data_IF_037817284984
#
_entry.id   IF_037817284984
#
_cell.length_a   1.000
_cell.length_b   1.000
_cell.length_c   1.000
_cell.angle_alpha   90.00
_cell.angle_beta   90.00
_cell.angle_gamma   90.00
#
_symmetry.space_group_name_H-M   'P 1'
#
loop_
_entity.id
_entity.type
_entity.pdbx_description
1 polymer ?
#
# COMPACT_ATOMS: atom_id res chain seq x y z
N UNK A 1 16.92 -26.91 0.44
CA UNK A 1 15.78 -26.42 -0.11
C UNK A 1 15.64 -24.95 -0.04
N UNK A 2 15.77 -24.34 -1.28
CA UNK A 2 15.76 -22.71 -1.66
C UNK A 2 14.48 -22.68 -0.81
N UNK A 3 14.38 -21.39 0.06
CA UNK A 3 12.85 -21.14 0.34
C UNK A 3 12.89 -20.14 -0.96
N UNK A 4 11.70 -20.22 -1.77
CA UNK A 4 11.43 -19.56 -2.70
C UNK A 4 10.29 -18.61 -2.19
N UNK A 5 11.11 -17.35 -1.74
CA UNK A 5 9.86 -16.35 -1.98
C UNK A 5 9.72 -15.70 -2.85
N UNK A 6 8.45 -15.69 -3.11
CA UNK A 6 7.58 -14.55 -3.72
C UNK A 6 6.72 -13.36 -3.43
N UNK A 7 7.29 -12.46 -4.48
CA UNK A 7 7.38 -10.85 -3.76
C UNK A 7 6.30 -10.49 -4.41
N UNK A 8 5.32 -9.59 -4.21
CA UNK A 8 4.83 -8.72 -5.16
C UNK A 8 5.03 -7.41 -4.52
N UNK A 9 5.19 -6.12 -5.32
CA UNK A 9 5.51 -4.96 -4.71
C UNK A 9 4.92 -4.06 -5.92
N UNK A 10 5.20 -2.73 -6.20
CA UNK A 10 4.60 -1.47 -6.22
C UNK A 10 5.40 -1.68 -7.77
N UNK A 11 5.11 -1.41 -9.16
CA UNK A 11 5.87 -1.25 -10.65
C UNK A 11 6.98 -1.21 -10.45
N UNK A 12 7.82 -1.30 -11.12
CA UNK A 12 9.33 -0.50 -11.37
C UNK A 12 9.40 0.68 -12.04
N UNK A 13 8.30 1.05 -12.73
CA UNK A 13 7.89 2.02 -13.42
C UNK A 13 7.94 3.29 -11.85
N UNK A 14 6.66 2.57 -10.98
CA UNK A 14 5.92 3.98 -10.16
C UNK A 14 7.13 4.09 -9.31
N UNK A 15 8.10 2.77 -9.07
CA UNK A 15 9.36 2.87 -7.46
C UNK A 15 10.24 4.11 -8.28
N UNK A 16 10.58 3.78 -9.70
CA UNK A 16 11.40 4.55 -10.45
C UNK A 16 11.45 6.31 -10.71
N UNK A 17 9.79 6.68 -10.64
CA UNK A 17 9.50 7.60 -10.38
C UNK A 17 9.26 8.50 -8.99
N UNK A 18 9.42 7.65 -8.17
CA UNK A 18 8.72 8.25 -6.39
C UNK A 18 10.50 8.46 -6.49
N UNK A 19 11.46 7.37 -6.42
CA UNK A 19 12.53 7.52 -6.44
C UNK A 19 13.63 8.72 -7.18
N UNK A 20 13.41 9.36 -8.03
CA UNK A 20 13.59 10.07 -8.82
C UNK A 20 13.05 11.68 -7.96
N UNK A 21 11.84 11.46 -7.31
CA UNK A 21 11.42 12.33 -6.73
C UNK A 21 11.81 12.72 -4.85
N UNK A 22 12.30 11.69 -4.42
CA UNK A 22 12.81 11.41 -3.08
C UNK A 22 14.21 12.23 -3.68
N UNK A 23 15.16 11.76 -4.46
CA UNK A 23 16.27 12.47 -4.63
C UNK A 23 16.01 13.65 -4.83
N UNK A 24 15.25 14.60 -6.08
CA UNK A 24 15.28 15.72 -5.69
C UNK A 24 14.67 16.76 -4.95
N UNK A 25 13.95 16.00 -4.55
CA UNK A 25 13.57 16.65 -2.54
C UNK A 25 14.88 16.71 -1.82
N UNK A 26 15.40 15.43 -1.49
CA UNK A 26 16.95 15.27 -0.73
C UNK A 26 17.29 16.20 -0.97
N UNK A 27 18.41 16.80 -2.63
CA UNK A 27 18.62 17.73 -2.74
C UNK A 27 18.31 18.97 -2.65
N UNK A 28 17.28 19.28 -2.98
CA UNK A 28 17.01 20.56 -2.63
C UNK A 28 16.94 21.45 -1.31
N UNK A 29 16.62 20.00 -0.32
CA UNK A 29 16.77 19.59 1.08
C UNK A 29 17.84 20.31 1.54
N UNK A 30 18.92 19.28 0.78
CA UNK A 30 20.62 19.66 1.12
C UNK A 30 20.92 21.21 1.04
N UNK A 31 20.60 21.31 -0.28
CA UNK A 31 20.61 23.14 -0.59
C UNK A 31 20.52 24.00 0.08
N UNK A 32 18.79 23.96 0.40
CA UNK A 32 18.46 24.91 1.33
C UNK A 32 18.72 25.01 2.68
N UNK A 33 19.17 23.80 3.23
CA UNK A 33 20.08 23.42 4.50
C UNK A 33 21.60 24.84 4.43
N UNK A 34 22.34 24.12 3.82
CA UNK A 34 23.36 25.25 3.17
C UNK A 34 23.50 26.59 3.12
N UNK A 35 22.30 27.01 2.13
CA UNK A 35 21.86 28.21 2.17
C UNK A 35 21.31 28.84 3.48
N UNK A 36 20.57 28.28 4.33
CA UNK A 36 20.11 28.70 5.61
C UNK A 36 21.64 28.89 6.69
N UNK A 37 22.28 27.93 6.42
CA UNK A 37 23.46 28.09 7.44
C UNK A 37 24.43 29.28 6.88
N UNK A 38 24.22 29.57 5.65
CA UNK A 38 24.87 30.57 5.29
C UNK A 38 24.99 31.77 5.65
N UNK A 39 23.33 31.87 5.43
CA UNK A 39 22.74 33.37 5.43
C UNK A 39 22.68 33.42 6.69
N UNK A 40 22.50 32.77 7.50
CA UNK A 40 22.57 32.93 9.58
C UNK A 40 24.18 33.50 9.69
N UNK A 41 25.49 32.48 9.23
CA UNK A 41 26.10 33.56 9.17
C UNK A 41 27.05 34.72 8.82
N UNK A 42 25.93 35.19 7.51
CA UNK A 42 26.46 36.17 7.06
C UNK A 42 25.47 37.30 8.14
N UNK A 43 24.88 37.13 9.19
CA UNK A 43 23.80 37.80 9.51
C UNK A 43 22.42 38.18 8.94
N UNK A 44 22.22 37.62 7.93
CA UNK A 44 20.68 37.59 7.28
C UNK A 44 19.94 36.46 7.94
N UNK A 45 19.92 36.73 9.48
CA UNK A 45 19.47 35.60 9.60
C UNK A 45 17.82 35.24 9.84
N UNK A 46 17.11 35.76 9.31
CA UNK A 46 15.33 35.94 8.53
C UNK A 46 15.36 34.73 7.65
N UNK A 47 16.21 34.94 6.47
CA UNK A 47 16.36 34.61 5.08
C UNK A 47 17.09 33.25 5.65
N UNK A 48 18.22 33.07 6.65
CA UNK A 48 18.46 31.87 6.50
C UNK A 48 17.57 30.64 7.80
N UNK A 49 16.61 31.28 8.23
CA UNK A 49 15.56 30.51 9.02
C UNK A 49 14.71 30.20 8.01
N UNK A 50 14.02 30.91 6.96
CA UNK A 50 12.93 30.19 6.38
C UNK A 50 13.52 29.37 5.35
N UNK A 51 15.35 29.45 5.06
CA UNK A 51 15.92 28.06 4.40
C UNK A 51 15.79 26.96 5.10
N UNK A 52 15.86 27.37 6.36
CA UNK A 52 15.88 26.03 7.22
C UNK A 52 14.72 25.00 7.30
N UNK A 53 13.39 25.95 7.17
CA UNK A 53 12.40 25.47 7.95
C UNK A 53 11.64 24.95 6.45
N UNK A 54 11.93 25.42 5.22
CA UNK A 54 12.23 25.09 3.55
C UNK A 54 13.33 23.18 3.54
N UNK A 55 14.34 23.35 4.41
CA UNK A 55 14.77 22.24 4.16
C UNK A 55 14.12 21.22 5.04
N UNK A 56 13.70 21.50 6.15
CA UNK A 56 12.79 20.20 6.89
C UNK A 56 11.33 20.21 6.26
N UNK A 57 11.20 20.96 5.40
CA UNK A 57 9.69 20.34 4.91
C UNK A 57 10.06 19.35 3.96
N UNK A 58 10.97 20.04 3.14
CA UNK A 58 11.17 19.21 1.74
C UNK A 58 11.68 17.85 2.34
N UNK A 59 12.71 17.95 3.35
CA UNK A 59 13.17 16.17 3.93
C UNK A 59 11.41 15.57 4.41
N UNK A 60 11.13 16.14 5.01
CA UNK A 60 9.81 15.36 5.18
C UNK A 60 9.18 14.74 4.22
N UNK A 61 8.77 15.97 3.01
CA UNK A 61 8.37 15.61 1.73
C UNK A 61 8.76 14.37 1.10
N UNK A 62 10.21 14.40 1.03
CA UNK A 62 10.79 12.64 0.65
C UNK A 62 10.82 11.80 1.40
N UNK A 63 10.25 11.86 3.13
CA UNK A 63 9.98 10.75 3.59
C UNK A 63 8.80 9.96 3.12
N UNK A 64 8.06 10.84 3.26
CA UNK A 64 6.29 10.59 2.81
C UNK A 64 6.57 9.75 1.90
N UNK A 65 6.99 10.29 0.44
CA UNK A 65 7.12 9.70 -0.81
C UNK A 65 7.59 8.51 -0.69
N UNK A 66 9.15 8.73 0.56
CA UNK A 66 9.70 7.51 0.46
C UNK A 66 8.40 5.95 0.80
N UNK A 67 7.64 6.05 2.07
CA UNK A 67 7.03 5.56 2.59
C UNK A 67 5.62 4.80 1.76
N UNK A 68 5.54 5.67 0.41
CA UNK A 68 4.15 5.70 0.08
C UNK A 68 4.54 4.44 -1.14
N UNK A 69 5.78 4.11 -1.62
CA UNK A 69 6.21 2.94 -2.04
C UNK A 69 6.86 1.76 -2.05
N UNK A 70 7.77 1.93 -0.39
CA UNK A 70 8.21 0.93 0.07
C UNK A 70 7.50 0.67 1.45
N UNK A 71 6.80 1.02 2.02
CA UNK A 71 6.17 0.91 3.24
C UNK A 71 4.95 -0.31 3.12
N UNK A 72 4.39 -0.71 1.71
CA UNK A 72 3.66 -2.11 1.96
C UNK A 72 4.50 -3.03 0.76
N UNK A 73 3.76 -4.11 0.86
CA UNK A 73 4.22 -5.40 -0.20
C UNK A 73 3.38 -6.44 0.04
N UNK A 74 3.51 -7.75 -0.40
CA UNK A 74 2.34 -8.76 -0.40
C UNK A 74 3.67 -9.91 -0.94
N UNK A 75 3.69 -10.72 -0.29
CA UNK A 75 4.81 -11.89 0.11
C UNK A 75 4.41 -13.09 0.62
N UNK A 76 4.99 -14.25 -0.39
CA UNK A 76 5.40 -15.44 0.12
C UNK A 76 6.40 -16.00 0.74
N UNK A 77 6.45 -16.28 2.37
CA UNK A 77 7.81 -17.14 2.12
C UNK A 77 7.79 -18.77 3.52
N UNK A 78 8.51 -19.70 3.37
CA UNK A 78 7.89 -20.63 3.94
C UNK A 78 6.34 -21.19 4.27
N UNK A 79 5.66 -21.12 2.79
CA UNK A 79 4.24 -21.39 3.44
C UNK A 79 3.30 -20.38 3.69
N UNK A 80 4.02 -19.05 4.37
CA UNK A 80 3.11 -18.02 4.71
C UNK A 80 3.26 -17.04 4.60
N UNK A 81 2.01 -16.38 3.73
CA UNK A 81 1.47 -15.38 3.04
C UNK A 81 1.72 -14.36 4.42
N UNK A 82 2.31 -13.25 3.39
CA UNK A 82 2.68 -11.74 4.63
C UNK A 82 1.88 -10.71 3.72
N UNK A 83 0.99 -9.89 4.18
CA UNK A 83 0.56 -8.83 4.12
C UNK A 83 1.21 -7.45 4.87
N UNK A 84 2.42 -6.51 4.31
CA UNK A 84 2.52 -5.88 4.46
C UNK A 84 2.18 -4.15 4.24
N UNK A 85 0.89 -4.05 5.51
CA UNK A 85 0.09 -2.69 4.86
C UNK A 85 -0.09 -1.85 5.85
N UNK A 86 -0.73 -0.66 5.41
CA UNK A 86 -0.57 0.73 6.52
C UNK A 86 -1.66 0.40 7.54
N UNK A 87 -1.36 0.70 8.19
CA UNK A 87 -2.24 0.63 9.72
C UNK A 87 -3.65 0.57 9.82
N UNK A 88 -4.02 1.77 8.82
CA UNK A 88 -5.25 2.24 8.53
C UNK A 88 -6.19 1.35 7.37
N UNK A 89 -5.30 0.95 6.87
CA UNK A 89 -5.43 -0.37 5.30
C UNK A 89 -5.58 0.62 4.48
N UNK A 90 -5.39 1.30 4.22
CA UNK A 90 -6.19 1.61 2.48
C UNK A 90 -4.92 2.35 1.92
N UNK A 91 -4.35 3.24 2.59
CA UNK A 91 -3.37 4.71 1.79
C UNK A 91 -2.61 4.72 2.63
N UNK A 92 -1.26 4.92 2.33
CA UNK A 92 -0.17 5.02 3.14
C UNK A 92 -0.44 6.94 3.85
N UNK A 93 -1.72 7.58 3.27
CA UNK A 93 -1.48 8.58 3.42
C UNK A 93 -3.39 9.31 3.02
N UNK A 94 -4.01 8.87 4.07
CA UNK A 94 -5.21 9.95 3.46
C UNK A 94 -5.31 10.92 4.62
N UNK A 95 -5.33 12.67 3.70
CA UNK A 95 -5.27 13.59 4.98
C UNK A 95 -6.73 13.23 5.99
N UNK A 96 -6.66 13.86 7.04
CA UNK A 96 -7.43 13.63 8.06
C UNK A 96 -8.07 14.93 8.14
N UNK A 97 -7.30 15.75 7.75
CA UNK A 97 -7.58 17.27 7.25
C UNK A 97 -8.11 18.10 8.64
N UNK A 98 -7.98 17.32 9.70
CA UNK A 98 -8.05 17.90 11.28
C UNK A 98 -6.92 18.68 11.66
N UNK A 99 -5.66 18.71 11.00
CA UNK A 99 -4.57 19.74 10.96
C UNK A 99 -3.10 19.31 10.25
N UNK A 100 -2.47 19.59 9.33
CA UNK A 100 -1.23 19.93 8.49
C UNK A 100 -0.59 19.10 9.55
N UNK A 101 -0.01 19.01 10.50
CA UNK A 101 0.87 18.38 11.33
C UNK A 101 0.40 16.53 11.70
N UNK A 102 -1.15 16.67 11.22
CA UNK A 102 -1.88 15.13 11.16
C UNK A 102 -1.27 14.45 10.10
N UNK A 103 -1.81 15.49 9.15
CA UNK A 103 -0.97 15.09 8.00
C UNK A 103 0.28 14.53 7.25
N UNK A 104 1.11 14.58 8.24
CA UNK A 104 2.61 14.86 8.12
C UNK A 104 2.93 13.63 9.21
N UNK A 105 2.72 13.15 9.57
CA UNK A 105 2.48 12.20 10.39
C UNK A 105 2.94 11.19 9.92
N UNK A 106 4.40 9.66 9.69
CA UNK A 106 4.44 9.10 8.88
C UNK A 106 3.46 7.40 9.26
N UNK A 107 2.44 7.07 8.14
CA UNK A 107 1.61 6.38 8.51
C UNK A 107 1.98 5.13 8.49
N UNK A 108 1.83 4.16 10.01
CA UNK A 108 2.29 2.74 10.82
C UNK A 108 1.96 1.90 9.62
N UNK A 109 2.72 1.20 9.14
CA UNK A 109 2.88 -0.36 8.67
C UNK A 109 2.14 -1.24 9.70
N UNK A 110 1.44 -2.31 9.08
CA UNK A 110 1.36 -3.23 9.67
C UNK A 110 1.35 -4.48 9.13
N UNK A 111 2.29 -5.37 9.65
CA UNK A 111 1.85 -6.90 8.83
C UNK A 111 1.43 -8.24 9.71
N UNK A 112 0.31 -8.60 8.73
CA UNK A 112 -0.71 -9.59 8.76
C UNK A 112 0.24 -10.51 8.00
N UNK A 113 -0.47 -12.07 8.55
CA UNK A 113 0.60 -13.29 8.48
C UNK A 113 -0.44 -14.03 8.44
N UNK A 114 -0.40 -14.91 7.39
CA UNK A 114 -1.51 -16.47 7.54
C UNK A 114 -0.88 -16.97 6.20
N UNK A 115 -0.81 -18.25 6.80
CA UNK A 115 -0.33 -20.11 6.57
C UNK A 115 -1.51 -19.66 4.79
N UNK A 116 -0.77 -20.10 3.87
CA UNK A 116 -1.64 -20.47 2.60
C UNK A 116 -2.25 -21.44 2.37
N UNK A 117 -2.20 -22.33 3.14
CA UNK A 117 -3.04 -23.11 3.37
C UNK A 117 -4.68 -23.35 3.77
N UNK A 118 -4.41 -22.07 4.80
CA UNK A 118 -5.72 -21.87 5.38
C UNK A 118 -6.66 -20.61 4.78
N UNK A 119 -5.71 -20.26 3.54
CA UNK A 119 -6.86 -19.47 2.47
C UNK A 119 -7.67 -19.59 2.18
N UNK A 120 -9.07 -19.64 2.11
CA UNK A 120 -9.98 -20.09 1.61
C UNK A 120 -11.00 -19.36 -0.20
N UNK A 121 -10.46 -17.98 0.16
CA UNK A 121 -11.27 -17.09 -0.58
C UNK A 121 -10.09 -15.99 -1.14
N UNK A 122 -9.65 -15.84 -2.08
CA UNK A 122 -9.12 -14.73 -3.11
C UNK A 122 -9.56 -14.05 -3.55
N UNK A 123 -9.96 -12.56 -3.09
CA UNK A 123 -10.99 -11.65 -4.11
C UNK A 123 -9.75 -10.27 -4.53
N UNK A 124 -9.91 -10.51 -5.98
CA UNK A 124 -9.07 -8.72 -6.73
C UNK A 124 -10.20 -8.51 -7.29
N UNK A 125 -9.63 -7.36 -7.09
CA UNK A 125 -11.06 -6.26 -7.35
C UNK A 125 -11.32 -4.48 -6.29
N UNK A 126 -12.14 -3.81 -6.61
CA UNK A 126 -12.51 -2.70 -5.41
C UNK A 126 -13.27 -2.89 -4.71
N UNK A 127 -13.74 -1.68 -3.94
CA UNK A 127 -14.41 -2.63 -2.73
C UNK A 127 -15.77 -2.74 -3.56
N UNK A 128 -16.65 -2.65 -4.10
CA UNK A 128 -17.87 -2.67 -4.41
C UNK A 128 -17.91 -3.99 -4.86
N UNK A 129 -16.76 -4.73 -5.85
CA UNK A 129 -16.78 -5.80 -6.13
C UNK A 129 -16.35 -6.73 -4.84
N UNK A 130 -15.44 -6.41 -3.37
CA UNK A 130 -15.49 -7.20 -2.39
C UNK A 130 -16.62 -7.73 -1.58
N UNK A 131 -17.06 -6.64 -1.65
CA UNK A 131 -18.49 -6.21 -0.50
C UNK A 131 -19.41 -7.24 -1.32
N UNK A 132 -19.55 -7.51 -2.30
CA UNK A 132 -20.43 -8.53 -3.27
C UNK A 132 -20.27 -10.18 -2.85
N UNK A 133 -18.93 -10.09 -2.92
CA UNK A 133 -18.32 -11.62 -2.79
C UNK A 133 -18.05 -12.01 -1.67
N UNK A 134 -17.73 -11.45 -0.54
CA UNK A 134 -17.65 -11.93 0.60
C UNK A 134 -18.39 -12.76 1.43
N UNK A 135 -17.75 -13.47 2.05
CA UNK A 135 -18.73 -14.43 2.47
C UNK A 135 -19.11 -13.92 4.12
N UNK A 136 -20.00 -14.74 5.24
CA UNK A 136 -20.59 -13.81 6.36
C UNK A 136 -18.79 -13.60 7.18
N UNK A 137 -17.80 -14.29 7.33
CA UNK A 137 -16.63 -13.73 7.84
C UNK A 137 -16.13 -12.32 7.69
N UNK A 138 -16.54 -12.03 6.26
CA UNK A 138 -16.16 -10.83 5.71
C UNK A 138 -16.69 -9.26 6.51
N UNK A 139 -17.61 -9.76 7.57
CA UNK A 139 -17.83 -8.53 8.27
C UNK A 139 -16.87 -7.70 9.00
N UNK A 140 -15.91 -8.17 9.71
CA UNK A 140 -14.48 -7.53 9.98
C UNK A 140 -14.04 -6.44 8.59
N UNK A 141 -14.04 -6.56 7.09
CA UNK A 141 -13.54 -5.96 6.24
C UNK A 141 -14.76 -4.99 6.33
N UNK A 142 -15.74 -5.18 6.21
CA UNK A 142 -17.48 -4.23 6.59
C UNK A 142 -17.09 -3.00 7.05
N UNK A 143 -16.84 -3.54 8.50
CA UNK A 143 -16.39 -2.71 10.06
C UNK A 143 -14.97 -2.04 9.50
N UNK A 144 -13.80 -2.32 8.71
CA UNK A 144 -12.65 -1.63 8.33
C UNK A 144 -13.05 -0.68 7.28
N UNK A 145 -13.72 -1.08 6.71
CA UNK A 145 -13.91 0.59 5.16
C UNK A 145 -15.22 1.41 5.63
N UNK A 146 -15.58 1.06 6.74
CA UNK A 146 -16.82 2.25 7.05
C UNK A 146 -16.47 3.19 7.31
N UNK A 147 -15.47 3.57 8.16
CA UNK A 147 -15.34 5.16 8.64
C UNK A 147 -14.83 5.83 7.18
N UNK A 148 -14.26 5.35 5.97
CA UNK A 148 -13.93 5.98 4.99
C UNK A 148 -15.18 5.74 4.12
N UNK A 149 -15.88 5.45 3.77
CA UNK A 149 -17.83 5.58 3.42
C UNK A 149 -18.00 6.34 3.57
N UNK A 150 -18.45 6.71 4.84
CA UNK A 150 -19.16 7.71 5.80
C UNK A 150 -18.80 9.21 6.19
N UNK A 151 -16.87 9.00 5.65
CA UNK A 151 -16.36 10.58 5.26
C UNK A 151 -17.12 11.45 4.83
N UNK A 152 -17.58 12.40 5.30
CA UNK A 152 -18.13 13.66 4.93
C UNK A 152 -16.78 14.25 3.74
N UNK A 153 -15.73 14.19 3.55
CA UNK A 153 -14.41 14.43 2.57
C UNK A 153 -14.75 13.47 1.40
N UNK A 154 -14.67 14.34 0.85
CA UNK A 154 -14.70 13.70 -0.75
C UNK A 154 -13.60 13.09 -1.15
N UNK A 155 -12.00 13.68 -0.46
CA UNK A 155 -10.51 12.94 -0.59
C UNK A 155 -11.01 11.60 0.13
N UNK A 156 -11.59 11.16 1.54
CA UNK A 156 -11.59 10.46 1.75
C UNK A 156 -12.26 8.95 1.28
N UNK A 157 -13.61 9.15 0.44
CA UNK A 157 -14.02 8.48 0.03
C UNK A 157 -13.48 8.13 -1.35
N UNK A 158 -12.82 9.46 -2.00
CA UNK A 158 -12.36 8.77 -3.98
C UNK A 158 -10.90 8.07 -3.03
N UNK A 159 -10.50 7.95 -2.04
CA UNK A 159 -9.28 7.13 -1.73
C UNK A 159 -9.53 5.70 -1.75
N UNK A 160 -10.70 5.28 -1.19
CA UNK A 160 -11.03 3.90 -1.61
C UNK A 160 -11.73 3.32 -3.08
N UNK A 161 -11.98 4.92 -3.34
CA UNK A 161 -13.20 4.30 -4.85
C UNK A 161 -11.93 3.91 -5.83
N UNK A 162 -12.75 3.20 -6.96
CA UNK A 162 -11.39 2.68 -7.75
C UNK A 162 -10.36 1.65 -7.93
N UNK A 163 -9.54 1.94 -6.40
CA UNK A 163 -9.07 0.99 -5.93
C UNK A 163 -8.75 -0.46 -5.53
N UNK A 164 -8.31 -1.08 -6.42
CA UNK A 164 -7.98 -2.32 -6.33
C UNK A 164 -7.43 -3.03 -5.14
N UNK A 165 -7.98 -4.24 -4.55
CA UNK A 165 -7.38 -4.79 -3.53
C UNK A 165 -7.36 -6.05 -3.18
N UNK A 166 -5.99 -6.90 -2.87
CA UNK A 166 -6.11 -8.03 -2.42
C UNK A 166 -7.20 -8.22 -1.38
N UNK A 167 -7.89 -9.03 -1.58
CA UNK A 167 -8.78 -9.55 -0.11
C UNK A 167 -8.59 -10.88 -0.02
N UNK A 168 -7.98 -11.74 1.08
CA UNK A 168 -8.48 -12.92 1.49
C UNK A 168 -9.61 -12.91 2.97
N UNK A 169 -9.98 -14.39 2.74
CA UNK A 169 -10.73 -15.13 3.72
C UNK A 169 -10.17 -16.47 4.10
N UNK A 170 -9.94 -16.75 5.41
CA UNK A 170 -9.24 -17.68 5.95
C UNK A 170 -10.39 -18.71 6.39
N UNK A 171 -10.03 -20.28 6.47
CA UNK A 171 -11.09 -21.20 6.84
C UNK A 171 -11.55 -20.89 8.15
N UNK A 172 -11.21 -20.28 9.20
CA UNK A 172 -11.25 -19.75 10.58
C UNK A 172 -12.54 -18.84 10.51
N UNK A 173 -12.54 -18.03 9.23
CA UNK A 173 -13.34 -16.91 9.42
C UNK A 173 -12.78 -15.60 9.43
N UNK A 174 -11.11 -15.75 9.51
CA UNK A 174 -10.23 -14.18 9.65
C UNK A 174 -10.25 -13.56 7.90
N UNK A 175 -10.48 -12.50 8.00
CA UNK A 175 -10.12 -11.97 6.67
C UNK A 175 -8.97 -10.39 6.78
N UNK A 176 -8.09 -10.75 5.69
CA UNK A 176 -7.30 -10.10 5.80
C UNK A 176 -6.82 -9.06 4.36
N UNK A 177 -6.61 -7.48 4.08
CA UNK A 177 -6.38 -6.82 2.83
C UNK A 177 -5.77 -6.13 2.45
N UNK A 178 -5.13 -5.23 1.78
CA UNK A 178 -4.54 -4.54 0.89
C UNK A 178 -4.67 -3.66 0.07
N UNK A 179 -4.38 -2.60 -0.10
CA UNK A 179 -4.53 -1.66 -1.44
C UNK A 179 -3.03 -2.48 -2.14
N UNK A 180 -3.45 -2.81 -3.86
CA UNK A 180 -2.62 -3.16 -4.58
C UNK A 180 -2.41 -2.33 -5.61
N UNK A 181 -2.78 -1.10 -5.70
CA UNK A 181 -2.42 0.30 -6.48
C UNK A 181 -1.43 -0.07 -7.70
N UNK A 182 -0.97 0.15 -8.67
CA UNK A 182 0.58 0.06 -9.12
C UNK A 182 1.08 -0.92 -8.67
N UNK A 183 0.61 -2.45 -8.31
CA UNK A 183 1.29 -3.50 -8.33
C UNK A 183 1.81 -4.09 -9.92
N UNK A 184 2.53 -4.86 -9.59
CA UNK A 184 3.24 -5.82 -10.77
C UNK A 184 1.87 -6.86 -10.96
N UNK A 185 0.73 -7.11 -11.95
CA UNK A 185 -0.04 -7.66 -11.97
C UNK A 185 0.80 -9.00 -12.24
N UNK A 186 1.75 -9.38 -12.59
CA UNK A 186 2.07 -10.64 -12.61
C UNK A 186 2.67 -10.92 -11.66
N UNK A 187 3.37 -10.16 -10.51
CA UNK A 187 3.73 -10.81 -9.42
C UNK A 187 2.75 -11.21 -8.26
N UNK A 188 1.15 -10.22 -8.49
CA UNK A 188 0.65 -10.71 -7.59
C UNK A 188 -0.18 -11.98 -7.93
N UNK A 189 -0.24 -12.55 -9.65
CA UNK A 189 -0.91 -13.49 -10.30
C UNK A 189 0.25 -14.56 -9.27
N UNK A 190 1.41 -14.52 -9.60
CA UNK A 190 2.39 -15.42 -9.05
C UNK A 190 2.42 -15.79 -7.44
N UNK A 191 1.54 -14.64 -6.51
CA UNK A 191 1.39 -15.27 -5.11
C UNK A 191 -0.20 -15.99 -5.16
N UNK A 192 -0.88 -15.31 -6.27
CA UNK A 192 -2.34 -16.24 -5.99
C UNK A 192 -1.84 -17.68 -6.66
N UNK A 193 -1.24 -17.60 -7.82
CA UNK A 193 -1.07 -18.98 -8.26
C UNK A 193 -0.01 -20.23 -6.81
N UNK A 194 0.65 -19.44 -6.29
CA UNK A 194 1.10 -20.31 -5.05
C UNK A 194 0.12 -20.57 -3.62
N UNK A 195 -0.82 -19.83 -3.64
CA UNK A 195 -1.89 -20.24 -2.63
C UNK A 195 -2.65 -21.15 -3.20
N UNK A 196 -2.93 -21.40 -4.99
CA UNK A 196 -3.19 -22.08 -5.45
C UNK A 196 -3.25 -23.68 -5.33
N UNK A 197 -1.57 -23.62 -5.66
CA UNK A 197 -1.00 -24.87 -5.51
C UNK A 197 -0.82 -25.53 -4.36
N UNK A 198 -0.97 -24.56 -2.75
CA UNK A 198 -0.71 -25.15 -1.76
C UNK A 198 -2.16 -25.43 -1.31
N UNK A 199 -3.32 -24.94 -1.99
CA UNK A 199 -4.76 -25.26 -1.29
C UNK A 199 -5.50 -24.94 -2.63
N UNK A 200 -5.88 -26.02 -3.62
CA UNK A 200 -6.73 -25.97 -4.91
C UNK A 200 -8.17 -25.99 -4.60
N UNK A 201 -8.91 -25.94 -3.48
CA UNK A 201 -10.06 -25.77 -3.16
C UNK A 201 -10.55 -24.21 -2.86
N UNK A 202 -9.10 -23.07 -3.03
CA UNK A 202 -9.24 -21.64 -2.75
C UNK A 202 -10.51 -21.23 -3.55
N UNK A 203 -11.40 -20.79 -3.48
CA UNK A 203 -11.99 -19.61 -4.27
C UNK A 203 -11.13 -18.77 -5.16
N UNK A 204 -11.37 -18.30 -6.09
CA UNK A 204 -10.45 -17.19 -6.76
C UNK A 204 -11.51 -16.39 -7.33
N UNK A 205 -11.52 -15.05 -6.83
CA UNK A 205 -12.48 -13.91 -8.12
C UNK A 205 -12.09 -12.73 -8.60
N UNK A 206 -11.75 -13.01 -9.46
CA UNK A 206 -11.30 -10.79 -9.71
C UNK A 206 -12.16 -10.49 -11.00
N UNK A 207 -11.94 -9.07 -10.92
CA UNK A 207 -13.57 -8.00 -11.20
C UNK A 207 -12.35 -7.27 -12.46
N UNK A 208 -11.06 -7.42 -12.39
CA UNK A 208 -9.89 -6.53 -12.86
C UNK A 208 -9.98 -7.47 -14.56
N UNK A 209 -10.06 -7.11 -15.42
CA UNK A 209 -10.24 -7.61 -16.77
C UNK A 209 -8.46 -8.36 -16.80
N UNK A 210 -7.69 -7.43 -16.60
CA UNK A 210 -6.05 -7.87 -16.61
C UNK A 210 -5.75 -9.36 -16.29
N UNK A 211 -6.01 -9.23 -14.82
CA UNK A 211 -5.91 -10.49 -13.92
C UNK A 211 -6.71 -11.27 -14.05
N UNK A 212 -7.69 -11.35 -14.37
CA UNK A 212 -8.63 -12.76 -15.17
C UNK A 212 -8.01 -13.15 -16.15
N UNK A 213 -7.41 -12.58 -17.07
CA UNK A 213 -6.98 -13.02 -18.25
C UNK A 213 -5.46 -14.02 -17.47
N UNK A 214 -5.03 -13.78 -16.64
CA UNK A 214 -3.86 -14.71 -16.17
C UNK A 214 -4.53 -15.87 -15.35
N UNK A 215 -5.66 -15.30 -14.47
CA UNK A 215 -6.12 -16.49 -13.44
C UNK A 215 -6.96 -17.86 -14.30
N UNK A 216 -7.40 -17.48 -15.01
CA UNK A 216 -8.19 -18.39 -16.06
C UNK A 216 -6.91 -19.19 -16.44
N UNK A 217 -6.08 -19.13 -17.06
CA UNK A 217 -4.52 -19.85 -17.64
C UNK A 217 -4.05 -20.90 -16.41
N UNK A 218 -4.36 -20.29 -15.24
CA UNK A 218 -4.00 -20.88 -13.59
C UNK A 218 -5.14 -22.10 -13.50
N UNK A 219 -6.32 -21.90 -13.53
CA UNK A 219 -7.34 -22.76 -13.38
C UNK A 219 -7.66 -23.84 -14.66
N UNK A 220 -6.78 -23.69 -15.61
CA UNK A 220 -6.78 -24.50 -17.11
C UNK A 220 -6.56 -25.53 -17.07
N UNK A 221 -5.47 -25.37 -15.90
CA UNK A 221 -4.28 -26.46 -16.14
C UNK A 221 -4.17 -27.54 -15.21
#
# INVERSE_FOLDING_TARGET
>A
MKANTVTATVTPKKRSTTTALIVVYTLLSLFALIMGIYDIASGKKVFGILFLIAALILLVLALIKGNSVYGTNLKIKNDTLYLKRWENGFLPYIPDGTSFFSDLKPAKTTIVSVPIDNVSHVFIGTKDFIKRNITDSGKKFLKAIYPYERSSKKSKRDAISGVDMFYIETTDGDCAFMPIRDYSVKNVVEIIKRIYDANPQVEVKVSNREYKNYIMKIQNV
#
